data_IF_121211171903
#
_entry.id   IF_121211171903
#
_cell.length_a   1.000
_cell.length_b   1.000
_cell.length_c   1.000
_cell.angle_alpha   90.00
_cell.angle_beta   90.00
_cell.angle_gamma   90.00
#
_symmetry.space_group_name_H-M   'P 1'
#
loop_
_entity.id
_entity.type
_entity.pdbx_description
1 polymer ?
#
# COMPACT_ATOMS: atom_id res chain seq x y z
N UNK A 1 -63.02 2.40 3.15
CA UNK A 1 -61.52 2.55 3.54
C UNK A 1 -61.14 1.27 3.70
N UNK A 2 -61.21 -0.03 3.88
CA UNK A 2 -60.58 -1.02 4.27
C UNK A 2 -59.14 -1.50 2.73
N UNK A 3 -60.09 -1.50 1.46
CA UNK A 3 -59.00 -1.48 0.38
C UNK A 3 -57.36 -1.09 0.76
N UNK A 4 -57.49 0.35 1.05
CA UNK A 4 -56.27 1.06 0.97
C UNK A 4 -54.95 0.55 2.22
N UNK A 5 -55.72 -0.25 3.44
CA UNK A 5 -55.05 -0.91 3.91
C UNK A 5 -54.13 -2.07 3.83
N UNK A 6 -55.24 -2.54 2.97
CA UNK A 6 -54.58 -3.77 2.90
C UNK A 6 -53.51 -3.87 1.31
N UNK A 7 -53.45 -2.51 0.83
CA UNK A 7 -52.74 -2.70 -0.22
C UNK A 7 -50.83 -2.14 0.31
N UNK A 8 -51.48 -1.48 1.20
CA UNK A 8 -50.40 -1.00 1.98
C UNK A 8 -49.58 -1.79 2.85
N UNK A 9 -50.14 -2.96 3.54
CA UNK A 9 -49.68 -4.16 4.02
C UNK A 9 -48.59 -4.64 3.12
N UNK A 10 -49.33 -4.95 2.20
CA UNK A 10 -49.03 -5.59 0.74
C UNK A 10 -47.50 -4.96 0.76
N UNK A 11 -47.39 -3.47 0.14
CA UNK A 11 -46.25 -2.98 -0.03
C UNK A 11 -45.08 -3.01 0.75
N UNK A 12 -45.61 -2.85 2.37
CA UNK A 12 -44.71 -2.96 3.83
C UNK A 12 -44.09 -4.66 2.91
N UNK A 13 -44.72 -5.34 3.03
CA UNK A 13 -44.12 -6.98 2.97
C UNK A 13 -43.43 -7.48 1.67
N UNK A 14 -43.54 -6.69 0.73
CA UNK A 14 -42.88 -6.32 -0.73
C UNK A 14 -41.57 -6.08 -0.67
N UNK A 15 -41.55 -4.62 -0.28
CA UNK A 15 -40.58 -3.67 0.35
C UNK A 15 -39.49 -4.36 1.13
N UNK A 16 -39.99 -5.25 2.36
CA UNK A 16 -39.22 -6.04 3.22
C UNK A 16 -38.42 -6.62 3.20
N UNK A 17 -38.68 -7.93 2.29
CA UNK A 17 -38.40 -8.99 1.34
C UNK A 17 -36.96 -8.21 0.51
N UNK A 18 -37.56 -7.25 -0.69
CA UNK A 18 -36.37 -6.56 -1.23
C UNK A 18 -35.26 -6.63 -0.65
N UNK A 19 -35.78 -5.58 0.39
CA UNK A 19 -34.46 -4.74 1.74
C UNK A 19 -33.53 -6.01 2.01
N UNK A 20 -34.86 -6.89 2.77
CA UNK A 20 -33.58 -8.07 3.48
C UNK A 20 -33.06 -9.05 2.36
N UNK A 21 -33.80 -9.46 1.51
CA UNK A 21 -32.84 -10.42 0.41
C UNK A 21 -31.07 -9.38 -0.09
N UNK A 22 -32.05 -7.81 -0.60
CA UNK A 22 -30.78 -7.25 -1.22
C UNK A 22 -29.66 -6.99 -0.03
N UNK A 23 -29.96 -6.72 1.26
CA UNK A 23 -29.30 -6.10 2.47
C UNK A 23 -28.07 -7.97 2.78
N UNK A 24 -28.89 -8.59 2.87
CA UNK A 24 -28.14 -10.05 2.87
C UNK A 24 -27.53 -10.22 2.16
N UNK A 25 -27.57 -10.27 0.87
CA UNK A 25 -26.54 -10.70 -1.10
C UNK A 25 -25.63 -9.47 -0.44
N UNK A 26 -25.62 -8.49 -0.14
CA UNK A 26 -24.44 -7.47 -0.60
C UNK A 26 -23.50 -7.53 1.13
N UNK A 27 -24.06 -8.29 2.02
CA UNK A 27 -23.23 -8.40 3.02
C UNK A 27 -22.19 -9.81 3.01
N UNK A 28 -23.11 -10.44 1.97
CA UNK A 28 -22.59 -12.09 1.46
C UNK A 28 -21.37 -11.87 0.62
N UNK A 29 -21.62 -11.10 -0.21
CA UNK A 29 -20.79 -10.64 -1.55
C UNK A 29 -19.58 -9.54 -0.72
N UNK A 30 -19.29 -9.13 0.02
CA UNK A 30 -18.54 -7.89 1.02
C UNK A 30 -17.80 -9.15 1.76
N UNK A 31 -18.47 -10.14 2.07
CA UNK A 31 -17.27 -10.90 3.18
C UNK A 31 -16.64 -11.99 2.33
N UNK A 32 -17.45 -12.58 1.25
CA UNK A 32 -16.55 -13.25 0.08
C UNK A 32 -15.39 -12.64 -0.41
N UNK A 33 -15.80 -11.57 -0.80
CA UNK A 33 -14.51 -10.35 -1.68
C UNK A 33 -13.55 -10.28 -0.29
N UNK A 34 -13.83 -9.59 0.69
CA UNK A 34 -13.06 -9.70 1.81
C UNK A 34 -12.08 -11.06 2.19
N UNK A 35 -12.91 -12.37 2.17
CA UNK A 35 -11.85 -13.46 2.13
C UNK A 35 -10.79 -13.88 1.00
N UNK A 36 -11.40 -13.62 -0.61
CA UNK A 36 -10.44 -14.03 -1.22
C UNK A 36 -9.43 -13.08 -1.60
N UNK A 37 -9.65 -11.65 -0.67
CA UNK A 37 -8.18 -10.83 -1.01
C UNK A 37 -7.36 -11.24 0.15
N UNK A 38 -7.64 -11.77 1.43
CA UNK A 38 -6.67 -12.07 2.29
C UNK A 38 -6.19 -13.55 1.51
N UNK A 39 -6.71 -14.41 1.12
CA UNK A 39 -5.68 -15.43 0.80
C UNK A 39 -5.17 -15.37 -0.53
N UNK A 40 -5.68 -14.22 -0.96
CA UNK A 40 -4.73 -14.18 -2.95
C UNK A 40 -3.57 -12.83 -2.21
N UNK A 41 -3.43 -12.24 -1.01
CA UNK A 41 -2.03 -11.27 -0.45
C UNK A 41 -1.59 -12.78 0.49
N UNK A 42 -2.35 -13.09 0.78
CA UNK A 42 -1.31 -14.37 2.01
C UNK A 42 -0.83 -15.60 0.69
N UNK A 43 -1.07 -15.76 -0.61
CA UNK A 43 -0.74 -16.25 -1.65
C UNK A 43 0.84 -15.58 -1.62
N UNK A 44 0.28 -14.16 -2.39
CA UNK A 44 1.58 -13.65 -2.52
C UNK A 44 2.84 -13.87 -1.89
N UNK A 45 2.38 -12.87 -0.80
CA UNK A 45 3.91 -12.66 0.17
C UNK A 45 4.58 -14.42 0.49
N UNK A 46 3.95 -15.33 -0.14
CA UNK A 46 4.70 -16.63 0.26
C UNK A 46 5.78 -16.38 -1.45
N UNK A 47 5.28 -15.54 -2.39
CA UNK A 47 6.39 -15.65 -3.78
C UNK A 47 6.86 -14.58 -3.80
N UNK A 48 6.53 -13.55 -3.01
CA UNK A 48 7.00 -11.98 -2.93
C UNK A 48 8.48 -11.30 -2.55
N UNK A 49 8.89 -11.03 -3.36
CA UNK A 49 10.48 -10.62 -3.12
C UNK A 49 10.44 -9.11 -2.71
N UNK A 50 11.14 -8.93 -1.93
CA UNK A 50 11.56 -7.22 -1.59
C UNK A 50 11.53 -6.59 -2.53
N UNK A 51 11.11 -5.03 -2.21
CA UNK A 51 11.20 -4.39 -3.65
C UNK A 51 12.41 -3.94 -3.50
N UNK A 52 13.28 -3.98 -5.11
CA UNK A 52 14.16 -3.53 -5.27
C UNK A 52 15.20 -1.91 -4.80
N UNK A 53 13.64 -1.21 -4.96
CA UNK A 53 13.84 -0.01 -4.81
C UNK A 53 13.78 0.64 -3.38
N UNK A 54 12.78 0.00 -2.71
CA UNK A 54 12.63 0.60 -1.12
C UNK A 54 13.01 -0.12 -0.17
N UNK A 55 13.88 -1.80 -0.53
CA UNK A 55 14.32 -2.88 0.12
C UNK A 55 13.47 -3.42 1.02
N UNK A 56 12.12 -2.99 0.97
CA UNK A 56 11.06 -3.44 2.42
C UNK A 56 10.41 -2.19 2.71
N UNK A 57 11.38 -0.82 2.80
CA UNK A 57 10.83 -0.27 3.95
C UNK A 57 9.66 0.57 3.38
N UNK A 58 9.17 0.24 2.55
CA UNK A 58 7.64 1.10 1.74
C UNK A 58 7.77 2.76 1.12
N UNK A 59 8.55 3.28 1.93
CA UNK A 59 8.97 4.55 1.71
C UNK A 59 10.15 5.08 1.05
N UNK A 60 10.22 5.86 0.30
CA UNK A 60 11.87 6.37 -0.49
C UNK A 60 11.83 7.83 -0.35
N UNK A 61 12.76 8.22 -0.31
CA UNK A 61 13.18 10.11 -0.35
C UNK A 61 12.50 10.58 -1.24
N UNK A 62 11.91 11.59 -0.97
CA UNK A 62 10.99 11.96 -2.14
C UNK A 62 12.12 13.13 -3.44
N UNK A 63 11.27 12.53 -4.63
CA UNK A 63 12.24 12.98 -5.62
C UNK A 63 12.52 14.76 -5.94
N UNK A 64 11.09 14.89 -5.45
CA UNK A 64 10.47 16.37 -5.91
C UNK A 64 11.57 17.19 -4.70
N UNK A 65 11.45 16.97 -3.47
CA UNK A 65 12.16 17.70 -2.50
C UNK A 65 13.36 16.91 -1.89
N UNK A 66 14.12 16.36 -2.36
CA UNK A 66 15.12 15.62 -2.18
C UNK A 66 15.47 15.41 -0.77
N UNK A 67 14.39 14.95 0.11
CA UNK A 67 13.62 14.96 1.88
C UNK A 67 14.15 16.18 2.55
N UNK A 68 14.47 17.42 1.56
CA UNK A 68 13.90 18.83 2.46
C UNK A 68 13.21 19.04 2.78
N UNK A 69 11.77 18.47 2.75
CA UNK A 69 10.37 19.16 2.85
C UNK A 69 9.73 19.82 2.54
N UNK A 70 10.34 20.82 2.41
CA UNK A 70 10.10 22.26 1.74
C UNK A 70 11.05 22.67 0.40
N UNK A 71 10.11 23.29 -0.75
CA UNK A 71 10.99 23.64 -1.83
C UNK A 71 10.83 25.44 -2.20
N UNK A 72 11.81 26.01 -2.54
CA UNK A 72 11.71 27.52 -3.22
C UNK A 72 11.27 26.94 -4.82
N UNK A 73 9.84 27.62 -4.40
CA UNK A 73 9.04 27.36 -5.90
C UNK A 73 8.66 28.87 -6.42
N UNK A 74 8.75 29.46 -7.32
CA UNK A 74 8.11 30.35 -7.77
C UNK A 74 7.20 30.63 -9.17
N UNK A 75 6.25 30.74 -8.78
CA UNK A 75 5.10 30.52 -10.08
C UNK A 75 5.30 31.68 -11.52
N UNK A 76 5.98 32.40 -10.97
CA UNK A 76 6.03 33.85 -12.08
C UNK A 76 8.04 33.24 -12.68
N UNK A 77 8.01 32.89 -14.05
CA UNK A 77 9.46 32.99 -14.50
C UNK A 77 9.55 34.70 -15.07
N UNK A 78 8.62 35.75 -14.90
CA UNK A 78 9.05 36.88 -15.48
C UNK A 78 9.56 38.27 -14.46
N UNK A 79 9.26 37.58 -13.15
CA UNK A 79 10.01 38.25 -12.26
C UNK A 79 11.21 38.16 -11.94
N UNK A 80 12.38 39.12 -12.03
CA UNK A 80 13.39 39.25 -11.24
C UNK A 80 13.47 38.48 -9.64
N UNK A 81 13.37 37.24 -9.16
CA UNK A 81 13.84 36.99 -8.16
C UNK A 81 14.77 36.62 -7.77
N UNK A 82 15.66 37.86 -6.66
CA UNK A 82 16.57 36.96 -5.87
C UNK A 82 16.84 35.38 -5.24
N UNK A 83 17.37 35.33 -5.84
CA UNK A 83 17.50 33.37 -4.55
C UNK A 83 17.00 34.00 -3.09
N UNK A 84 17.74 34.82 -2.35
CA UNK A 84 17.19 35.35 -0.89
C UNK A 84 15.84 35.49 -0.20
N UNK A 85 15.22 35.99 -1.44
CA UNK A 85 13.76 36.33 -1.10
C UNK A 85 12.18 35.06 -1.88
N UNK A 86 13.11 33.57 -2.31
CA UNK A 86 12.16 33.06 -2.70
C UNK A 86 11.29 32.52 -1.44
N UNK A 87 9.85 32.52 -1.57
CA UNK A 87 9.36 31.40 -0.33
C UNK A 87 9.50 30.21 -0.51
N UNK A 88 9.96 29.92 0.84
CA UNK A 88 10.29 27.97 1.02
C UNK A 88 8.35 28.21 0.97
N UNK A 89 7.86 27.21 0.15
CA UNK A 89 6.74 26.29 0.45
C UNK A 89 6.86 24.79 0.80
N UNK A 90 5.99 24.21 1.65
CA UNK A 90 5.96 22.84 2.14
C UNK A 90 5.99 22.24 0.63
N UNK A 91 6.49 21.27 0.23
CA UNK A 91 6.84 20.25 -0.49
C UNK A 91 5.31 19.65 -0.89
N UNK A 92 4.74 19.97 -1.93
CA UNK A 92 3.10 19.21 -2.28
C UNK A 92 3.10 17.66 -2.58
N UNK A 93 4.17 17.25 -2.76
CA UNK A 93 3.87 15.90 -2.83
C UNK A 93 4.16 15.42 -2.02
N UNK A 94 5.34 15.28 -0.79
CA UNK A 94 5.67 14.71 0.31
C UNK A 94 4.60 14.96 1.81
N UNK A 95 3.65 16.14 1.71
CA UNK A 95 3.11 16.87 2.33
C UNK A 95 4.25 17.46 3.82
N UNK A 96 5.56 17.82 3.43
CA UNK A 96 6.44 18.19 4.05
C UNK A 96 6.86 16.65 5.03
N UNK A 97 7.05 15.69 4.78
CA UNK A 97 7.52 14.50 5.50
C UNK A 97 9.10 13.99 5.21
N UNK A 98 8.91 14.55 4.02
CA UNK A 98 10.56 14.21 3.05
C UNK A 98 10.42 13.16 2.79
N UNK A 99 9.66 12.29 2.98
CA UNK A 99 9.59 10.81 1.97
C UNK A 99 8.13 10.79 1.26
N UNK A 100 8.08 9.70 0.21
CA UNK A 100 7.09 9.78 -0.53
C UNK A 100 6.82 7.76 -0.51
N UNK A 101 5.73 7.04 -0.68
CA UNK A 101 5.44 5.88 -0.43
C UNK A 101 5.82 5.42 -1.86
N UNK A 102 6.70 4.36 -1.99
CA UNK A 102 7.13 3.64 -2.62
C UNK A 102 6.17 3.86 -3.89
N UNK A 103 6.50 3.84 -4.97
CA UNK A 103 5.47 3.70 -6.11
C UNK A 103 5.81 2.51 -7.09
N UNK A 104 7.12 1.63 -6.67
CA UNK A 104 7.65 0.28 -7.48
C UNK A 104 6.30 -0.66 -6.56
N UNK A 105 6.32 -0.40 -5.28
CA UNK A 105 5.48 -1.69 -4.47
C UNK A 105 4.40 -1.02 -4.03
N UNK A 106 3.86 0.65 -4.37
CA UNK A 106 2.69 0.74 -3.44
C UNK A 106 2.50 0.92 -2.24
N UNK A 107 4.04 1.18 -1.99
CA UNK A 107 3.75 0.69 -0.07
C UNK A 107 3.31 -0.96 0.46
N UNK A 108 3.36 -1.54 -0.36
CA UNK A 108 3.60 -2.48 0.26
C UNK A 108 4.40 -3.59 0.24
N UNK A 109 5.89 -2.90 0.09
CA UNK A 109 7.33 -3.32 0.22
C UNK A 109 7.89 -4.48 -0.47
N UNK A 110 6.99 -5.73 -0.98
CA UNK A 110 6.92 -6.46 -1.65
C UNK A 110 6.41 -6.20 -3.06
N UNK A 111 7.33 -7.11 -4.12
CA UNK A 111 7.13 -7.10 -5.18
C UNK A 111 6.37 -8.37 -6.03
N UNK A 112 5.37 -8.66 -6.33
CA UNK A 112 4.82 -10.07 -7.00
C UNK A 112 6.15 -10.36 -8.33
N UNK A 113 7.07 -11.41 -8.34
CA UNK A 113 7.60 -11.39 -10.00
C UNK A 113 6.73 -11.70 -11.06
N UNK A 114 6.24 -11.11 -11.89
CA UNK A 114 4.65 -11.24 -12.23
C UNK A 114 5.20 -12.04 -13.69
N UNK A 115 6.67 -12.48 -13.81
CA UNK A 115 7.04 -13.28 -14.85
C UNK A 115 7.47 -14.32 -15.42
N UNK A 116 6.70 -15.70 -15.94
CA UNK A 116 7.20 -17.07 -15.81
C UNK A 116 8.59 -17.05 -16.54
N UNK A 117 9.54 -16.24 -16.32
CA UNK A 117 10.79 -16.22 -17.16
C UNK A 117 11.94 -16.32 -16.02
N UNK A 118 11.24 -16.14 -14.04
CA UNK A 118 12.25 -15.66 -13.19
C UNK A 118 11.91 -17.19 -12.60
N UNK A 119 11.58 -18.33 -12.98
CA UNK A 119 11.28 -19.59 -12.60
C UNK A 119 12.45 -20.21 -11.83
N UNK A 120 13.56 -20.31 -12.47
CA UNK A 120 14.50 -21.22 -12.29
C UNK A 120 15.52 -20.58 -11.13
N UNK A 121 15.67 -19.48 -10.96
CA UNK A 121 16.35 -18.56 -9.78
C UNK A 121 15.59 -18.86 -8.24
N UNK A 122 14.30 -18.82 -7.88
CA UNK A 122 13.87 -19.06 -6.78
C UNK A 122 14.21 -20.14 -6.55
N UNK A 123 14.00 -21.27 -7.21
CA UNK A 123 14.32 -22.91 -6.57
C UNK A 123 15.82 -23.13 -6.16
N UNK A 124 16.51 -22.06 -6.76
CA UNK A 124 17.99 -22.60 -6.28
C UNK A 124 18.62 -22.14 -4.97
N UNK A 125 17.70 -20.47 -4.34
CA UNK A 125 17.83 -20.39 -3.53
C UNK A 125 17.28 -21.09 -2.05
N UNK A 126 15.82 -21.68 -2.30
CA UNK A 126 15.51 -22.76 -1.36
C UNK A 126 16.61 -24.10 -1.11
N UNK A 127 17.20 -24.74 -1.90
CA UNK A 127 18.15 -25.24 -2.07
C UNK A 127 19.02 -25.08 -0.70
N UNK A 128 19.46 -23.57 -0.58
CA UNK A 128 20.40 -23.38 0.39
C UNK A 128 20.37 -23.18 1.87
N UNK A 129 19.13 -22.80 2.37
CA UNK A 129 18.55 -22.75 3.62
C UNK A 129 18.30 -23.61 4.54
N UNK A 130 18.39 -25.01 4.15
CA UNK A 130 18.09 -26.07 5.21
C UNK A 130 19.33 -26.58 5.90
N UNK A 131 20.18 -25.02 6.88
CA UNK A 131 20.88 -26.00 8.26
C UNK A 131 20.78 -25.07 9.41
N UNK A 132 20.19 -25.77 10.07
CA UNK A 132 20.68 -25.11 11.74
C UNK A 132 19.69 -24.05 12.17
N UNK A 133 18.73 -24.90 13.17
CA UNK A 133 18.31 -24.33 14.38
C UNK A 133 19.31 -24.47 15.27
N UNK A 134 20.03 -23.12 16.42
CA UNK A 134 20.56 -23.85 17.12
C UNK A 134 21.13 -22.72 17.87
N UNK A 135 20.29 -22.14 19.18
CA UNK A 135 20.46 -20.86 19.66
C UNK A 135 22.04 -20.54 20.57
N UNK A 136 22.01 -18.90 20.35
CA UNK A 136 22.77 -18.24 21.79
C UNK A 136 22.97 -16.65 21.57
N UNK A 137 22.59 -16.56 22.56
CA UNK A 137 22.47 -15.08 22.86
C UNK A 137 23.91 -14.44 22.79
N UNK A 138 24.58 -13.10 22.05
CA UNK A 138 25.36 -12.60 22.48
C UNK A 138 25.57 -11.11 21.71
N UNK A 139 25.31 -10.20 22.74
CA UNK A 139 25.57 -8.77 23.11
C UNK A 139 26.89 -8.73 21.79
N UNK A 140 26.93 -7.17 21.03
CA UNK A 140 27.86 -6.67 20.53
C UNK A 140 28.38 -6.10 19.29
N UNK A 141 28.56 -4.97 19.20
CA UNK A 141 29.29 -4.06 18.11
C UNK A 141 28.70 -3.56 16.77
N UNK A 142 28.06 -2.29 17.17
CA UNK A 142 28.35 -1.23 16.39
C UNK A 142 29.41 -0.83 15.46
N UNK A 143 29.43 -1.05 14.53
CA UNK A 143 30.73 0.12 13.87
C UNK A 143 29.69 0.46 12.11
N UNK A 144 29.75 1.74 11.84
CA UNK A 144 29.68 2.69 10.60
C UNK A 144 30.78 2.34 9.89
N UNK A 145 30.24 2.77 8.61
CA UNK A 145 31.47 2.32 7.45
C UNK A 145 31.30 4.36 7.25
N UNK A 146 32.61 4.83 7.79
CA UNK A 146 33.10 5.83 6.84
C UNK A 146 34.07 5.81 5.74
N UNK A 147 33.69 7.03 4.67
CA UNK A 147 34.63 7.24 3.56
C UNK A 147 33.28 7.57 2.76
#
# INVERSE_FOLDING_TARGET
MAARAALGRAFVASGATLLGLGAATMVVSSISMGIARVVVTQGKKKTAVACCVCHGNKKVKCDVCAGEKAIRYHPFKALPVNSSRMPLTACAMCGASGEQTCLNCLGEGTVSPAHPRLKPAAAAAAAAGGAEAGGAVGLGAIVPPTA
#
